data_IF_404384646762
#
_entry.id   IF_404384646762
#
_cell.length_a   1.000
_cell.length_b   1.000
_cell.length_c   1.000
_cell.angle_alpha   90.00
_cell.angle_beta   90.00
_cell.angle_gamma   90.00
#
_symmetry.space_group_name_H-M   'P 1'
#
loop_
_entity.id
_entity.type
_entity.pdbx_description
1 polymer ?
#
# COMPACT_ATOMS: atom_id res chain seq x y z
N UNK A 1 9.71 -4.18 1.35
CA UNK A 1 9.21 -3.63 0.31
C UNK A 1 7.70 -5.22 0.02
N UNK A 2 6.41 -4.60 -0.30
CA UNK A 2 6.11 -5.86 -1.22
C UNK A 2 5.79 -6.18 -2.29
N UNK A 3 6.35 -7.32 -3.07
CA UNK A 3 6.14 -7.43 -4.35
C UNK A 3 5.46 -8.60 -5.07
N UNK A 4 4.73 -8.29 -6.13
CA UNK A 4 3.43 -9.05 -6.79
C UNK A 4 3.35 -8.88 -8.10
N UNK A 5 2.76 -9.44 -8.57
CA UNK A 5 2.20 -10.13 -10.42
C UNK A 5 0.91 -10.11 -10.04
N UNK A 6 0.37 -9.33 -11.27
CA UNK A 6 -1.11 -9.28 -11.80
C UNK A 6 -1.18 -10.53 -12.38
N UNK A 7 -2.34 -11.41 -12.37
CA UNK A 7 -3.20 -12.47 -13.19
C UNK A 7 -3.78 -11.74 -14.25
N UNK A 8 -3.83 -12.44 -15.07
CA UNK A 8 -5.27 -12.47 -15.99
C UNK A 8 -6.78 -12.28 -15.56
N UNK A 9 -6.90 -12.68 -14.68
CA UNK A 9 -8.08 -12.20 -13.69
C UNK A 9 -8.35 -10.78 -13.05
N UNK A 10 -6.93 -10.11 -13.13
CA UNK A 10 -7.38 -8.88 -12.12
C UNK A 10 -7.25 -7.78 -13.42
N UNK A 11 -7.19 -8.36 -15.05
CA UNK A 11 -7.65 -6.96 -15.82
C UNK A 11 -9.09 -7.07 -15.83
N UNK A 12 -9.20 -5.65 -16.33
CA UNK A 12 -10.31 -5.09 -16.93
C UNK A 12 -10.50 -5.94 -18.31
N UNK A 13 -11.62 -4.36 -18.97
CA UNK A 13 -12.32 -5.37 -20.20
C UNK A 13 -11.34 -4.66 -21.22
N UNK A 14 -10.29 -3.88 -20.78
CA UNK A 14 -9.14 -2.72 -21.74
C UNK A 14 -7.90 -3.65 -21.59
N UNK A 15 -8.09 -4.22 -20.85
CA UNK A 15 -6.48 -5.36 -20.67
C UNK A 15 -5.71 -4.75 -19.64
N UNK A 16 -5.96 -3.28 -18.71
CA UNK A 16 -4.91 -3.59 -17.66
C UNK A 16 -5.72 -3.88 -16.39
N UNK A 17 -5.02 -3.72 -15.87
CA UNK A 17 -5.06 -4.58 -14.28
C UNK A 17 -6.44 -3.27 -13.30
N UNK A 18 -7.00 -3.84 -13.36
CA UNK A 18 -8.27 -2.96 -12.11
C UNK A 18 -7.44 -2.23 -10.90
N UNK A 19 -8.07 -1.21 -10.91
CA UNK A 19 -7.54 -0.27 -10.03
C UNK A 19 -7.66 -0.71 -8.20
N UNK A 20 -9.11 -1.43 -8.73
CA UNK A 20 -9.32 -2.00 -7.21
C UNK A 20 -8.21 -2.88 -6.63
N UNK A 21 -7.41 -3.82 -7.06
CA UNK A 21 -6.49 -4.40 -7.32
C UNK A 21 -4.93 -3.82 -6.91
N UNK A 22 -5.11 -2.80 -7.92
CA UNK A 22 -3.50 -1.89 -6.79
C UNK A 22 -4.07 -1.43 -5.70
N UNK A 23 -5.16 -1.05 -5.34
CA UNK A 23 -5.64 -0.15 -4.23
C UNK A 23 -5.49 -1.50 -3.02
N UNK A 24 -5.84 -2.47 -3.06
CA UNK A 24 -6.02 -3.42 -2.44
C UNK A 24 -4.22 -3.74 -1.80
N UNK A 25 -3.31 -3.92 -2.95
CA UNK A 25 -1.94 -4.01 -2.80
C UNK A 25 -1.30 -3.29 -1.87
N UNK A 26 -1.87 -1.79 -1.94
CA UNK A 26 -1.31 -0.66 -1.71
C UNK A 26 -1.58 -0.27 -0.30
N UNK A 27 -2.79 -0.76 0.26
CA UNK A 27 -4.00 -1.11 1.55
C UNK A 27 -2.80 -2.14 2.26
N UNK A 28 -2.40 -3.34 1.61
CA UNK A 28 -1.48 -4.60 2.60
C UNK A 28 -0.45 -3.86 2.89
N UNK A 29 0.44 -3.51 1.78
CA UNK A 29 1.88 -2.27 2.46
C UNK A 29 1.91 -1.66 2.81
N UNK A 30 0.67 -0.92 2.86
CA UNK A 30 1.10 0.34 3.66
C UNK A 30 0.54 -0.10 5.09
N UNK A 31 0.12 -1.04 5.48
CA UNK A 31 -0.52 -1.85 6.58
C UNK A 31 0.46 -2.55 7.06
N UNK A 32 1.65 -3.15 6.71
CA UNK A 32 2.75 -4.00 6.94
C UNK A 32 3.32 -2.19 8.46
N UNK A 33 4.20 -1.68 7.86
CA UNK A 33 4.88 -0.55 8.53
C UNK A 33 3.82 -0.22 9.69
N UNK A 34 2.63 0.10 9.48
CA UNK A 34 1.55 0.44 10.84
C UNK A 34 1.39 0.11 11.64
N UNK A 35 1.30 -1.69 11.33
CA UNK A 35 1.24 -2.90 12.34
C UNK A 35 2.51 -3.21 13.20
N UNK A 36 3.75 -2.44 12.55
CA UNK A 36 5.21 -2.52 13.36
C UNK A 36 5.35 -1.27 14.23
N UNK A 37 4.70 -0.39 13.86
CA UNK A 37 4.88 0.96 14.85
C UNK A 37 3.85 0.97 15.53
N UNK A 38 2.42 0.19 15.42
CA UNK A 38 1.59 0.39 16.32
C UNK A 38 1.82 -1.02 17.44
N UNK A 39 2.80 -1.97 17.13
CA UNK A 39 2.82 -3.24 18.03
C UNK A 39 1.75 -4.07 17.95
N UNK A 40 0.59 -4.06 16.91
CA UNK A 40 -0.33 -5.29 16.94
C UNK A 40 -1.39 -4.18 15.73
N UNK A 41 -2.60 -4.73 16.30
CA UNK A 41 -3.80 -4.84 14.75
C UNK A 41 -4.16 -3.35 14.65
N UNK A 42 -3.99 -3.30 13.34
CA UNK A 42 -4.98 -2.00 12.60
C UNK A 42 -5.50 -2.02 11.69
N UNK A 43 -6.46 -0.56 11.85
CA UNK A 43 -7.68 -0.62 10.54
C UNK A 43 -7.38 0.89 9.54
N UNK A 44 -7.53 0.15 8.50
CA UNK A 44 -8.09 1.26 7.23
C UNK A 44 -8.61 2.67 7.90
N UNK A 45 -8.48 3.84 8.27
CA UNK A 45 -9.67 4.62 8.07
C UNK A 45 -9.83 6.02 7.20
N UNK A 46 -8.85 5.79 6.33
CA UNK A 46 -9.22 6.80 4.62
C UNK A 46 -7.96 6.56 3.80
N UNK A 47 -7.54 6.95 2.66
CA UNK A 47 -7.25 7.25 1.65
C UNK A 47 -7.09 8.69 1.58
N UNK A 48 -6.12 9.19 2.29
CA UNK A 48 -5.90 10.84 1.94
C UNK A 48 -5.43 10.96 0.74
N UNK A 49 -4.81 10.21 -0.41
CA UNK A 49 -4.36 10.54 -1.45
C UNK A 49 -4.13 9.60 -2.17
N UNK A 50 -4.60 9.34 -3.60
CA UNK A 50 -4.47 8.40 -4.66
C UNK A 50 -4.25 8.75 -5.87
N UNK A 51 -3.24 7.97 -6.26
CA UNK A 51 -2.90 8.89 -7.90
C UNK A 51 -2.47 7.87 -9.00
N UNK A 52 -3.03 7.44 -9.84
CA UNK A 52 -2.98 6.51 -10.91
C UNK A 52 -1.75 7.47 -11.61
N UNK A 53 -0.55 6.88 -12.26
CA UNK A 53 -0.08 7.76 -13.27
C UNK A 53 0.41 6.84 -14.57
N UNK A 54 0.38 5.83 -14.17
CA UNK A 54 0.36 4.16 -15.31
C UNK A 54 -0.31 3.50 -15.14
N UNK A 55 -0.99 2.95 -16.05
CA UNK A 55 -1.59 1.86 -16.18
C UNK A 55 -0.59 0.42 -15.81
N UNK A 56 -1.02 -0.58 -15.17
CA UNK A 56 -0.37 -1.57 -14.73
C UNK A 56 -0.59 -2.72 -15.63
N UNK A 57 0.12 -3.32 -16.36
CA UNK A 57 -0.57 -4.54 -17.58
C UNK A 57 0.12 -5.82 -16.72
N UNK A 58 -0.54 -7.08 -17.16
CA UNK A 58 -0.02 -8.45 -16.75
C UNK A 58 1.44 -8.62 -17.47
N UNK A 59 1.98 -9.06 -16.43
CA UNK A 59 3.28 -9.90 -16.59
C UNK A 59 4.60 -8.41 -15.88
N UNK A 60 3.81 -7.60 -15.20
CA UNK A 60 4.60 -6.44 -15.03
C UNK A 60 5.14 -6.97 -13.52
N UNK A 61 6.40 -7.01 -13.02
CA UNK A 61 6.67 -6.79 -11.74
C UNK A 61 6.10 -5.67 -10.44
N UNK A 62 5.16 -5.57 -9.99
CA UNK A 62 4.91 -4.77 -9.10
C UNK A 62 5.96 -4.51 -7.70
N UNK A 63 6.10 -3.42 -7.32
CA UNK A 63 7.01 -3.57 -6.30
C UNK A 63 6.55 -2.05 -5.59
N UNK A 64 5.94 -2.17 -4.33
CA UNK A 64 5.22 -1.20 -3.53
C UNK A 64 6.21 -0.97 -2.37
N UNK A 65 6.49 0.37 -2.13
CA UNK A 65 7.04 0.50 -0.88
C UNK A 65 6.46 1.66 0.04
N UNK A 66 6.42 1.35 1.60
CA UNK A 66 5.74 1.88 2.27
C UNK A 66 6.48 2.19 3.25
N UNK A 67 6.17 3.86 3.77
CA UNK A 67 6.68 4.73 5.10
C UNK A 67 5.88 4.93 5.83
N UNK A 68 6.20 4.96 7.11
CA UNK A 68 5.46 5.81 8.08
C UNK A 68 5.58 7.64 8.07
N UNK A 69 5.41 8.22 7.83
CA UNK A 69 5.33 9.95 8.01
C UNK A 69 4.63 10.43 8.75
N UNK A 70 3.84 9.78 9.31
CA UNK A 70 3.13 10.40 10.74
C UNK A 70 2.46 9.53 11.73
N UNK A 71 2.80 10.11 12.82
CA UNK A 71 2.14 9.18 14.17
C UNK A 71 1.52 10.44 14.65
N UNK A 72 0.07 10.03 15.18
CA UNK A 72 -0.72 10.80 15.98
C UNK A 72 -0.94 9.63 17.27
N UNK A 73 -1.97 10.34 18.31
CA UNK A 73 -2.13 9.40 18.93
C UNK A 73 -2.42 8.45 19.18
N UNK A 74 -3.61 8.19 18.05
CA UNK A 74 -4.35 6.89 18.01
C UNK A 74 -4.01 6.31 16.31
N UNK A 75 -3.55 7.51 15.38
CA UNK A 75 -3.15 7.20 14.28
C UNK A 75 -1.82 7.06 13.45
N UNK A 76 -2.20 6.49 12.54
CA UNK A 76 -0.31 6.25 11.73
C UNK A 76 -0.80 6.43 10.34
N UNK A 77 -0.41 7.64 9.83
CA UNK A 77 0.04 8.15 8.26
C UNK A 77 1.03 7.21 7.48
N UNK A 78 0.47 6.51 6.63
CA UNK A 78 1.67 6.28 5.67
C UNK A 78 1.96 6.09 4.49
N UNK A 79 2.97 6.83 3.58
CA UNK A 79 2.89 6.81 2.24
C UNK A 79 3.23 6.01 1.51
N UNK A 80 2.30 5.45 0.40
CA UNK A 80 2.81 4.08 -0.19
C UNK A 80 3.39 4.68 -2.05
N UNK A 81 4.62 3.88 -2.37
CA UNK A 81 4.59 4.53 -3.58
C UNK A 81 4.61 2.91 -4.42
N UNK A 82 4.17 2.60 -5.86
CA UNK A 82 4.14 1.55 -6.35
C UNK A 82 4.76 1.90 -7.58
N UNK A 83 5.72 0.96 -8.01
CA UNK A 83 6.84 0.64 -9.16
C UNK A 83 6.25 -0.51 -9.65
N UNK A 84 5.99 -0.35 -11.37
CA UNK A 84 6.17 -1.50 -12.12
C UNK A 84 7.72 -1.52 -13.16
N UNK A 85 8.09 -2.96 -13.39
CA UNK A 85 9.16 -3.41 -13.91
C UNK A 85 8.28 -4.30 -14.49
N UNK A 86 8.81 -3.91 -16.09
CA UNK A 86 8.53 -3.88 -17.40
C UNK A 86 9.88 -4.79 -18.56
N UNK A 87 9.34 -5.40 -19.19
CA UNK A 87 10.62 -5.98 -20.12
C UNK A 87 11.39 -6.35 -19.49
N UNK A 88 11.44 -7.97 -19.29
CA UNK A 88 12.33 -9.15 -18.97
C UNK A 88 13.45 -8.83 -19.11
N UNK A 89 14.43 -8.40 -20.43
CA UNK A 89 15.54 -8.54 -20.79
C UNK A 89 16.05 -7.17 -20.79
N UNK A 90 15.45 -6.26 -20.74
CA UNK A 90 15.95 -4.91 -20.70
C UNK A 90 15.10 -3.86 -19.30
N UNK A 91 15.25 -4.24 -18.15
CA UNK A 91 13.71 -4.09 -17.21
C UNK A 91 13.71 -2.32 -17.54
N UNK A 92 12.43 -1.80 -17.84
CA UNK A 92 12.22 -0.44 -17.13
C UNK A 92 11.53 -0.20 -16.25
N UNK A 93 11.79 0.31 -14.92
CA UNK A 93 10.43 0.61 -13.94
C UNK A 93 10.22 2.33 -14.12
N UNK A 94 8.77 2.15 -13.90
CA UNK A 94 7.59 3.20 -13.89
C UNK A 94 7.70 3.42 -12.72
N UNK A 95 7.35 4.33 -12.54
CA UNK A 95 6.06 4.87 -10.96
C UNK A 95 4.89 4.82 -11.85
N UNK A 96 4.05 3.71 -11.20
CA UNK A 96 2.83 3.76 -11.13
C UNK A 96 1.44 4.15 -10.92
N UNK A 97 1.81 4.53 -9.02
CA UNK A 97 1.01 4.94 -8.34
C UNK A 97 1.27 5.60 -6.86
N UNK A 98 0.80 6.70 -6.32
CA UNK A 98 1.17 7.26 -4.94
C UNK A 98 0.17 7.66 -4.46
N UNK A 99 0.47 6.61 -2.81
CA UNK A 99 -0.88 6.66 -2.07
C UNK A 99 -0.72 7.14 -1.03
N UNK A 100 -1.71 7.89 -0.29
CA UNK A 100 -1.22 8.36 1.48
C UNK A 100 -2.50 7.69 2.02
N UNK A 101 -1.98 6.96 3.28
CA UNK A 101 -3.38 5.95 3.82
C UNK A 101 -3.00 6.62 5.34
N UNK A 102 -4.19 6.73 6.04
CA UNK A 102 -3.88 6.48 7.81
C UNK A 102 -4.79 5.44 7.90
N UNK A 103 -4.02 4.89 9.13
CA UNK A 103 -4.49 3.75 9.92
C UNK A 103 -4.79 4.33 11.36
N UNK A 104 -5.70 3.73 11.97
CA UNK A 104 -5.83 3.72 13.29
C UNK A 104 -5.36 2.21 14.63
N UNK A 105 -4.44 2.55 15.56
CA UNK A 105 -4.31 1.27 16.29
C UNK A 105 -5.76 0.63 17.07
N UNK A 106 -5.94 -0.54 16.78
CA UNK A 106 -7.04 -1.37 17.16
C UNK A 106 -6.78 -2.05 18.45
N UNK A 107 -7.72 -2.44 19.05
CA UNK A 107 -7.38 -3.55 19.94
C UNK A 107 -8.49 -4.79 19.67
N UNK A 108 -7.91 -5.76 20.85
CA UNK A 108 -8.92 -7.06 20.76
C UNK A 108 -10.50 -7.18 20.43
N UNK A 109 -10.99 -5.90 20.91
CA UNK A 109 -12.06 -5.64 20.46
C UNK A 109 -12.70 -4.74 19.61
N UNK A 110 -11.48 -4.55 18.50
CA UNK A 110 -12.00 -3.36 17.34
C UNK A 110 -12.03 -1.87 18.02
N UNK A 111 -11.66 -1.50 19.12
CA UNK A 111 -11.91 -0.42 19.44
C UNK A 111 -10.31 0.34 18.85
N UNK A 112 -10.20 2.07 18.84
CA UNK A 112 -9.47 2.43 19.07
C UNK A 112 -8.21 2.65 20.44
N UNK A 113 -7.18 2.39 20.17
CA UNK A 113 -6.16 2.81 21.23
C UNK A 113 -5.15 3.15 20.91
N UNK A 114 -4.38 3.74 21.92
CA UNK A 114 -2.76 4.68 21.88
C UNK A 114 -1.85 3.73 21.03
N UNK A 115 -1.37 4.60 20.08
CA UNK A 115 0.37 4.40 19.83
C UNK A 115 0.83 4.29 20.74
N UNK A 116 1.88 2.93 20.79
CA UNK A 116 3.28 3.29 22.13
C UNK A 116 3.79 4.02 21.22
N UNK A 117 4.80 4.77 22.78
CA UNK A 117 6.14 5.53 22.25
C UNK A 117 7.11 4.73 21.30
N UNK A 118 7.52 5.40 20.54
CA UNK A 118 8.54 4.54 19.90
C UNK A 118 9.98 3.56 20.71
N UNK A 119 10.28 2.89 20.73
CA UNK A 119 11.37 2.38 20.85
C UNK A 119 12.62 2.97 20.69
N UNK A 120 13.55 3.30 21.32
CA UNK A 120 14.65 3.52 20.77
C UNK A 120 16.05 2.55 21.59
#
# INVERSE_FOLDING_TARGET
ALRTMPMPADLNQNGDVFGGWVMAQVDVAGAIPAMHRAGGRVATVSVNSFQFKQAISVGDVVSLYAEVVHVGRTSITVNVEVYAERNYVNPVTVKVTEAQLTYVAIDGNGKKRSVPPENT
#
